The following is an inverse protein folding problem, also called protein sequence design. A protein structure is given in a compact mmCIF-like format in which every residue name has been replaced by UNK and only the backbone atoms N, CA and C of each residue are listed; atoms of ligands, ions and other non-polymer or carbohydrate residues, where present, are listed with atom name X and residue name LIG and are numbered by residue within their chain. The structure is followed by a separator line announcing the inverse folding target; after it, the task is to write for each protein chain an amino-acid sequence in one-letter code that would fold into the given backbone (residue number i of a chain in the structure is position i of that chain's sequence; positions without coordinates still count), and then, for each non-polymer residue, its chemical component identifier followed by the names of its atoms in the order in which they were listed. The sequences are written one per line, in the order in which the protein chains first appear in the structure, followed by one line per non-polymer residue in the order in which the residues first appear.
data_IF_879204542417
#
_entry.id   IF_879204542417
#
_cell.length_a   1.000
_cell.length_b   1.000
_cell.length_c   1.000
_cell.angle_alpha   90.00
_cell.angle_beta   90.00
_cell.angle_gamma   90.00
#
_symmetry.space_group_name_H-M   'P 1'
#
loop_
_entity.id
_entity.type
_entity.pdbx_description
1 polymer ?
#
# COMPACT_ATOMS: atom_id res chain seq x y z
N UNK A 1 -35.35 36.85 22.38
CA UNK A 1 -34.80 35.39 22.15
C UNK A 1 -33.37 35.20 22.25
N UNK A 2 -32.48 34.61 23.31
CA UNK A 2 -31.10 34.56 23.71
C UNK A 2 -31.03 33.63 22.53
N UNK A 3 -29.62 34.34 22.04
CA UNK A 3 -28.27 33.86 20.86
C UNK A 3 -28.08 32.57 22.36
N UNK A 4 -28.42 31.06 21.62
CA UNK A 4 -27.21 29.67 22.44
C UNK A 4 -25.97 30.04 22.43
N UNK A 5 -25.15 30.73 22.95
CA UNK A 5 -23.96 30.91 23.08
C UNK A 5 -22.58 29.43 22.99
N UNK A 6 -22.60 29.06 21.26
CA UNK A 6 -21.63 28.03 21.41
C UNK A 6 -20.84 28.09 22.18
N UNK A 7 -20.74 26.56 22.83
CA UNK A 7 -19.66 25.90 24.39
C UNK A 7 -18.93 25.10 23.44
N UNK A 8 -17.38 25.09 23.91
CA UNK A 8 -16.33 24.37 23.07
C UNK A 8 -15.90 23.84 24.67
N UNK A 9 -15.58 22.35 24.52
CA UNK A 9 -14.80 21.88 25.88
C UNK A 9 -13.88 20.67 25.50
N UNK A 10 -13.00 20.45 26.15
CA UNK A 10 -11.70 19.38 26.17
C UNK A 10 -12.84 18.43 27.29
N UNK A 11 -13.04 17.08 26.93
CA UNK A 11 -12.98 16.52 28.53
C UNK A 11 -12.31 15.28 28.35
N UNK A 12 -11.63 15.24 29.61
CA UNK A 12 -10.50 13.93 29.58
C UNK A 12 -11.43 12.95 30.86
N UNK A 13 -11.36 11.36 30.05
CA UNK A 13 -11.68 10.71 31.19
C UNK A 13 -10.41 9.99 31.78
N UNK A 14 -10.79 9.99 32.81
CA UNK A 14 -9.25 9.39 34.25
C UNK A 14 -9.82 7.81 34.97
N UNK A 15 -9.03 7.77 35.91
CA UNK A 15 -9.23 6.45 36.25
C UNK A 15 -10.39 6.79 36.83
N UNK A 16 -11.02 7.34 38.14
CA UNK A 16 -11.83 7.64 38.59
C UNK A 16 -13.03 8.77 38.46
N UNK A 17 -12.63 9.70 37.73
CA UNK A 17 -13.02 10.90 37.51
C UNK A 17 -13.25 11.54 36.08
N UNK A 18 -13.66 12.77 35.62
CA UNK A 18 -13.65 13.25 34.32
C UNK A 18 -13.02 15.23 34.61
N UNK A 19 -11.94 15.56 33.70
CA UNK A 19 -12.00 16.71 33.73
C UNK A 19 -12.64 17.22 32.20
N UNK A 20 -12.93 18.44 32.51
CA UNK A 20 -13.38 18.97 31.85
C UNK A 20 -12.56 20.85 31.75
N UNK A 21 -12.03 21.20 30.63
CA UNK A 21 -11.92 22.41 30.33
C UNK A 21 -12.61 23.11 29.23
N UNK A 22 -12.94 24.25 29.33
CA UNK A 22 -13.27 25.18 28.26
C UNK A 22 -12.26 25.58 27.16
N UNK A 23 -12.82 25.77 26.06
CA UNK A 23 -11.77 26.18 24.93
C UNK A 23 -12.72 27.02 24.27
N UNK A 24 -12.41 27.49 23.26
CA UNK A 24 -12.49 28.09 22.43
C UNK A 24 -12.74 27.53 20.62
N UNK A 25 -13.58 28.52 19.83
CA UNK A 25 -13.88 27.51 18.79
C UNK A 25 -12.85 27.23 17.91
N UNK A 26 -11.96 28.23 17.69
CA UNK A 26 -10.81 28.02 17.10
C UNK A 26 -9.92 26.45 17.18
N UNK A 27 -9.59 26.41 18.69
CA UNK A 27 -8.93 24.91 19.18
C UNK A 27 -10.23 23.84 18.82
N UNK A 28 -11.22 23.44 19.24
CA UNK A 28 -12.04 23.13 18.78
C UNK A 28 -11.74 22.81 16.87
N UNK A 29 -12.01 23.03 15.93
CA UNK A 29 -11.93 23.61 14.88
C UNK A 29 -10.22 22.98 14.26
N UNK A 30 -9.06 23.63 14.90
CA UNK A 30 -7.67 22.81 14.77
C UNK A 30 -7.79 21.48 15.60
N UNK A 31 -8.45 21.09 16.00
CA UNK A 31 -8.57 19.54 16.82
C UNK A 31 -8.99 18.76 15.35
N UNK A 32 -10.35 19.11 15.44
CA UNK A 32 -11.12 18.47 14.08
C UNK A 32 -10.44 18.11 12.48
N UNK A 33 -9.69 19.51 12.42
CA UNK A 33 -9.07 19.36 10.94
C UNK A 33 -7.70 18.48 11.20
N UNK A 34 -7.03 18.51 12.37
CA UNK A 34 -5.88 17.46 12.80
C UNK A 34 -6.05 16.16 12.74
N UNK A 35 -7.76 15.65 13.26
CA UNK A 35 -8.02 13.99 13.21
C UNK A 35 -8.01 14.01 11.99
N UNK A 36 -9.32 15.00 10.87
CA UNK A 36 -9.62 14.54 9.44
C UNK A 36 -8.38 14.42 8.77
N UNK A 37 -6.96 15.11 8.99
CA UNK A 37 -5.43 14.53 8.25
C UNK A 37 -4.70 13.32 8.73
N UNK A 38 -5.17 12.91 10.02
CA UNK A 38 -4.98 11.82 10.20
C UNK A 38 -5.00 10.58 10.37
N UNK A 39 -6.78 11.01 10.50
CA UNK A 39 -7.67 9.92 9.50
C UNK A 39 -7.26 9.59 8.10
N UNK A 40 -6.80 10.70 7.28
CA UNK A 40 -6.65 11.13 6.15
C UNK A 40 -5.15 9.69 5.19
N UNK A 41 -4.46 10.39 6.32
CA UNK A 41 -3.27 9.60 6.41
C UNK A 41 -2.76 8.32 6.66
N UNK A 42 -3.73 7.75 7.50
CA UNK A 42 -3.86 6.66 7.73
C UNK A 42 -4.28 5.50 7.07
N UNK A 43 -5.38 6.46 6.83
CA UNK A 43 -6.15 5.57 5.54
C UNK A 43 -5.51 5.15 3.87
N UNK A 44 -4.28 5.96 3.58
CA UNK A 44 -3.15 5.84 2.68
C UNK A 44 -2.10 4.91 2.64
N UNK A 45 -1.80 4.73 4.33
CA UNK A 45 -1.04 3.74 4.61
C UNK A 45 -1.46 2.28 4.66
N UNK A 46 -2.81 2.30 5.08
CA UNK A 46 -3.54 1.11 5.10
C UNK A 46 -3.51 0.27 3.61
N UNK A 47 -4.20 0.74 2.92
CA UNK A 47 -4.43 1.10 1.13
C UNK A 47 -2.96 0.49 0.91
N UNK A 48 -1.72 1.28 1.10
CA UNK A 48 -0.57 0.92 0.30
C UNK A 48 -0.14 -0.73 1.22
N UNK A 49 -0.60 -0.73 2.56
CA UNK A 49 -0.56 -1.94 3.31
C UNK A 49 -0.85 -3.06 2.53
N UNK A 50 -2.54 -2.79 2.19
CA UNK A 50 -2.67 -4.02 1.36
C UNK A 50 -2.35 -4.58 0.52
N UNK A 51 -1.57 -3.39 -0.50
CA UNK A 51 -0.69 -3.74 -2.22
C UNK A 51 0.33 -4.35 -1.19
N UNK A 52 1.35 -3.98 -0.53
CA UNK A 52 2.49 -4.93 0.01
C UNK A 52 1.79 -5.83 0.16
N UNK A 53 0.84 -6.38 1.46
CA UNK A 53 0.49 -7.90 1.79
C UNK A 53 0.38 -8.70 0.50
N UNK A 54 -0.47 -7.99 -0.83
CA UNK A 54 -0.44 -8.73 -1.46
C UNK A 54 0.34 -9.35 -2.57
N UNK A 55 1.39 -8.47 -2.79
CA UNK A 55 2.80 -8.54 -2.87
C UNK A 55 3.56 -10.12 -2.11
N UNK A 56 3.72 -9.39 -0.83
CA UNK A 56 4.11 -10.64 0.31
C UNK A 56 3.69 -12.10 -0.21
N UNK A 57 2.51 -11.90 -0.01
CA UNK A 57 1.47 -13.35 -0.43
C UNK A 57 2.21 -14.36 -1.52
N UNK A 58 2.11 -13.33 -2.93
CA UNK A 58 2.59 -14.13 -3.91
C UNK A 58 4.02 -14.44 -3.80
N UNK A 59 5.07 -13.63 -3.39
CA UNK A 59 6.55 -14.09 -3.25
C UNK A 59 6.35 -15.15 -2.20
N UNK A 60 6.03 -14.86 -1.05
CA UNK A 60 6.23 -16.08 0.08
C UNK A 60 5.08 -17.32 -0.62
N UNK A 61 4.64 -17.69 -1.39
CA UNK A 61 3.91 -18.28 -2.29
C UNK A 61 4.91 -19.66 -3.16
N UNK A 62 5.44 -18.75 -3.78
CA UNK A 62 6.76 -19.26 -4.85
C UNK A 62 8.04 -19.31 -4.24
N UNK A 63 8.09 -19.01 -3.14
CA UNK A 63 9.66 -19.52 -2.28
C UNK A 63 9.15 -20.76 -1.82
N UNK A 64 7.90 -21.29 -1.13
CA UNK A 64 7.34 -22.33 -0.45
C UNK A 64 7.24 -23.52 -1.43
N UNK A 65 6.81 -22.48 -2.80
CA UNK A 65 6.64 -23.79 -3.66
C UNK A 65 8.51 -24.36 -4.27
N UNK A 66 9.23 -23.44 -4.32
CA UNK A 66 10.45 -23.84 -4.47
C UNK A 66 11.06 -25.01 -3.23
N UNK A 67 10.74 -24.64 -1.95
CA UNK A 67 11.19 -25.65 -0.95
C UNK A 67 10.62 -26.73 -1.07
N UNK A 68 9.08 -26.98 -1.58
CA UNK A 68 8.57 -28.12 -1.45
C UNK A 68 9.03 -28.96 -2.85
N UNK A 69 9.50 -28.03 -4.10
CA UNK A 69 10.30 -28.75 -5.11
C UNK A 69 11.59 -29.39 -4.55
N UNK A 70 12.33 -28.81 -3.69
CA UNK A 70 13.92 -29.51 -3.55
C UNK A 70 13.95 -30.44 -2.36
N UNK A 71 12.50 -30.62 -1.47
CA UNK A 71 12.08 -31.79 -0.51
C UNK A 71 11.35 -32.65 -0.84
N UNK A 72 10.58 -32.42 -2.23
CA UNK A 72 9.34 -33.38 -2.68
C UNK A 72 9.76 -33.50 -3.97
N UNK A 73 10.38 -33.63 -4.71
CA UNK A 73 10.97 -33.44 -6.37
C UNK A 73 10.01 -34.38 -7.30
N UNK A 74 9.30 -35.31 -6.33
CA UNK A 74 8.41 -36.60 -7.18
C UNK A 74 6.96 -35.83 -7.33
N UNK A 75 6.38 -34.76 -6.45
CA UNK A 75 4.97 -33.95 -6.57
C UNK A 75 5.51 -33.21 -7.42
N UNK A 76 6.22 -32.54 -8.34
CA UNK A 76 6.37 -31.77 -9.39
C UNK A 76 5.16 -31.41 -10.09
N UNK A 77 4.80 -32.68 -11.06
CA UNK A 77 4.53 -32.49 -12.27
C UNK A 77 2.80 -32.62 -11.57
N UNK A 78 2.22 -32.93 -10.72
CA UNK A 78 1.14 -33.18 -9.76
C UNK A 78 0.60 -31.23 -9.94
N UNK A 79 1.75 -30.58 -9.23
CA UNK A 79 1.65 -29.41 -8.32
C UNK A 79 1.88 -28.08 -9.64
N UNK A 80 2.56 -28.57 -11.01
CA UNK A 80 2.28 -27.74 -11.65
C UNK A 80 1.04 -26.91 -11.93
N UNK A 81 -0.41 -27.57 -12.27
CA UNK A 81 -1.39 -26.87 -12.68
C UNK A 81 -1.84 -26.17 -10.89
N UNK A 82 -1.67 -26.36 -9.90
CA UNK A 82 -2.24 -25.62 -8.20
C UNK A 82 -1.17 -24.55 -8.63
N UNK A 83 -0.04 -24.98 -8.89
CA UNK A 83 0.94 -23.77 -8.36
C UNK A 83 0.53 -22.80 -9.51
N UNK A 84 0.16 -22.92 -10.83
CA UNK A 84 -0.27 -22.11 -11.57
C UNK A 84 -1.81 -21.40 -11.19
N UNK A 85 -2.05 -21.81 -10.95
CA UNK A 85 -3.56 -21.61 -10.63
C UNK A 85 -3.48 -20.10 -9.09
N UNK A 86 -2.63 -20.75 -8.33
CA UNK A 86 -2.83 -19.75 -6.94
C UNK A 86 -1.68 -18.93 -7.58
N UNK A 87 -0.80 -18.78 -7.73
CA UNK A 87 -0.07 -17.91 -8.47
C UNK A 87 -1.26 -16.71 -9.88
N UNK A 88 -1.40 -17.30 -10.67
CA UNK A 88 -2.64 -16.48 -10.87
C UNK A 88 -3.59 -15.69 -9.96
N UNK A 89 -4.21 -16.18 -8.60
CA UNK A 89 -4.95 -15.71 -8.22
C UNK A 89 -4.15 -14.56 -7.37
N UNK A 90 -3.13 -14.88 -6.91
CA UNK A 90 -2.04 -14.40 -6.50
C UNK A 90 -1.97 -13.02 -6.70
N UNK A 91 -1.32 -12.97 -8.46
CA UNK A 91 -1.23 -12.14 -9.16
C UNK A 91 -2.47 -10.99 -9.50
N UNK A 92 -3.54 -11.87 -9.54
CA UNK A 92 -4.86 -10.79 -9.92
C UNK A 92 -4.91 -9.74 -8.57
N UNK A 93 -5.05 -10.63 -7.43
CA UNK A 93 -5.44 -9.74 -6.29
C UNK A 93 -4.26 -8.67 -6.03
N UNK A 94 -3.05 -8.98 -6.20
CA UNK A 94 -2.14 -8.05 -6.29
C UNK A 94 -2.12 -6.45 -7.57
N UNK A 95 -2.54 -7.01 -8.86
CA UNK A 95 -3.36 -6.16 -10.02
C UNK A 95 -4.14 -5.70 -9.23
N UNK A 96 -5.31 -6.16 -8.63
CA UNK A 96 -6.26 -5.36 -8.48
C UNK A 96 -6.03 -4.34 -7.01
N UNK A 97 -5.11 -5.01 -5.84
CA UNK A 97 -5.18 -3.66 -5.24
C UNK A 97 -4.32 -2.61 -5.28
N UNK A 98 -3.21 -2.66 -6.37
CA UNK A 98 -2.57 -1.95 -7.32
C UNK A 98 -3.87 -0.79 -7.36
N UNK A 99 -4.61 -1.40 -8.24
CA UNK A 99 -5.97 -0.41 -9.05
C UNK A 99 -6.27 0.41 -7.77
N UNK A 100 -6.42 -0.55 -6.68
CA UNK A 100 -7.48 0.36 -5.77
C UNK A 100 -7.00 1.16 -5.05
N UNK A 101 -5.66 1.17 -5.11
CA UNK A 101 -4.22 2.15 -4.17
C UNK A 101 -4.57 3.07 -5.15
N UNK A 102 -4.04 3.39 -6.31
CA UNK A 102 -4.02 4.44 -7.31
C UNK A 102 -5.50 5.14 -7.45
N UNK A 103 -6.78 4.11 -7.33
CA UNK A 103 -7.57 5.05 -7.71
C UNK A 103 -8.24 6.32 -6.37
N UNK A 104 -8.63 4.89 -5.77
CA UNK A 104 -8.68 5.43 -3.95
C UNK A 104 -7.99 6.46 -3.51
N UNK A 105 -6.26 6.43 -3.61
CA UNK A 105 -5.94 7.69 -3.75
C UNK A 105 -6.25 8.86 -4.16
N UNK A 106 -6.27 8.96 -5.98
CA UNK A 106 -6.58 10.12 -6.51
C UNK A 106 -8.10 10.50 -5.56
N UNK A 107 -8.95 9.81 -5.76
CA UNK A 107 -10.35 10.10 -5.18
C UNK A 107 -9.89 10.61 -4.07
N UNK A 108 -8.96 10.29 -3.01
CA UNK A 108 -9.25 10.53 -1.49
C UNK A 108 -8.83 12.09 -1.66
N UNK A 109 -7.54 12.24 -2.27
CA UNK A 109 -6.41 13.31 -2.57
C UNK A 109 -7.96 14.51 -2.66
N UNK A 110 -8.58 14.70 -3.82
CA UNK A 110 -9.37 15.05 -4.42
C UNK A 110 -10.70 15.37 -3.66
N UNK A 111 -10.87 14.74 -2.44
CA UNK A 111 -12.06 15.04 -1.57
C UNK A 111 -11.68 15.94 -0.29
N UNK A 112 -10.25 15.80 -0.21
CA UNK A 112 -9.89 15.94 1.58
C UNK A 112 -9.62 17.77 1.27
N UNK A 113 -10.43 18.13 1.95
CA UNK A 113 -10.52 19.65 2.37
C UNK A 113 -9.32 20.58 2.70
N UNK A 114 -8.37 19.89 3.37
CA UNK A 114 -7.35 20.30 3.77
C UNK A 114 -6.10 19.61 2.61
N UNK A 115 -6.22 19.36 1.16
CA UNK A 115 -5.71 19.03 0.55
C UNK A 115 -4.26 20.22 -0.41
N UNK A 116 -2.98 20.13 0.13
CA UNK A 116 -2.35 21.81 -0.37
C UNK A 116 -2.71 21.74 -2.11
N UNK A 117 -2.33 23.08 -2.31
CA UNK A 117 -2.58 23.27 -3.24
C UNK A 117 -2.08 22.68 -4.70
N UNK A 118 -2.50 22.58 -6.00
CA UNK A 118 -1.51 21.62 -6.30
C UNK A 118 -1.52 20.29 -6.68
N UNK A 119 -1.76 19.01 -5.44
CA UNK A 119 -1.83 18.13 -4.89
C UNK A 119 -2.63 16.91 -5.65
N UNK A 120 -3.63 17.32 -6.24
CA UNK A 120 -4.44 16.51 -7.57
C UNK A 120 -3.50 16.66 -8.43
N UNK A 121 -3.25 17.59 -9.02
CA UNK A 121 -2.19 17.98 -10.31
C UNK A 121 -0.87 17.19 -10.22
N UNK A 122 -0.24 17.02 -9.12
CA UNK A 122 0.97 16.51 -8.38
C UNK A 122 1.18 14.98 -9.31
N UNK A 123 0.05 14.20 -8.09
CA UNK A 123 -0.39 13.13 -8.09
C UNK A 123 -0.42 12.78 -9.74
N UNK A 124 -1.46 13.23 -9.90
CA UNK A 124 -1.77 13.26 -11.99
C UNK A 124 -0.72 12.92 -12.52
N UNK A 125 0.31 13.67 -12.69
CA UNK A 125 1.49 13.77 -13.16
C UNK A 125 2.51 12.77 -12.82
N UNK A 126 2.63 12.48 -11.28
CA UNK A 126 2.94 11.35 -10.80
C UNK A 126 2.95 9.68 -11.34
N UNK A 127 1.55 9.41 -11.53
CA UNK A 127 0.88 8.51 -12.40
C UNK A 127 1.43 8.40 -13.59
N UNK A 128 1.50 9.79 -14.52
CA UNK A 128 1.40 9.75 -15.99
C UNK A 128 3.17 9.18 -15.90
N UNK A 129 4.00 9.84 -14.93
CA UNK A 129 5.27 10.17 -15.81
C UNK A 129 5.77 8.24 -15.16
N UNK A 130 5.40 7.50 -14.09
CA UNK A 130 5.73 5.96 -13.91
C UNK A 130 5.26 5.69 -15.29
N UNK A 131 4.11 5.83 -15.70
CA UNK A 131 3.35 4.97 -16.97
C UNK A 131 3.86 5.44 -18.31
N UNK A 132 4.57 6.43 -18.27
CA UNK A 132 5.35 7.17 -19.57
C UNK A 132 7.03 6.77 -19.41
N UNK A 133 7.54 6.39 -18.36
CA UNK A 133 8.71 6.18 -17.82
C UNK A 133 9.15 4.74 -17.46
N UNK A 134 8.69 4.09 -17.49
CA UNK A 134 9.00 2.45 -17.49
C UNK A 134 8.09 1.58 -17.77
N UNK A 135 8.65 0.84 -18.60
CA UNK A 135 7.69 -0.57 -19.41
C UNK A 135 7.55 -1.33 -18.70
N UNK A 136 8.07 -1.78 -17.25
CA UNK A 136 7.61 -2.85 -16.44
C UNK A 136 5.81 -2.36 -15.81
N UNK A 137 5.90 -0.67 -16.08
CA UNK A 137 4.53 -0.16 -14.86
C UNK A 137 3.37 -0.32 -16.56
N UNK A 138 3.77 0.06 -17.30
CA UNK A 138 2.98 -0.05 -18.56
C UNK A 138 2.35 -1.77 -18.94
N UNK A 139 2.92 -2.57 -18.43
CA UNK A 139 2.98 -4.02 -18.91
C UNK A 139 2.31 -4.81 -17.75
N UNK A 140 2.00 -4.10 -16.57
CA UNK A 140 1.33 -4.66 -15.47
C UNK A 140 -0.03 -3.82 -15.39
N UNK A 141 -0.12 -2.55 -15.70
CA UNK A 141 -1.26 -1.80 -16.19
C UNK A 141 -2.31 -2.38 -17.35
N UNK A 142 -1.35 -3.31 -18.48
CA UNK A 142 -1.71 -3.80 -19.56
C UNK A 142 -2.44 -5.20 -18.97
N UNK A 143 -1.39 -6.08 -18.41
CA UNK A 143 -2.16 -7.19 -17.81
C UNK A 143 -3.24 -7.38 -16.71
N UNK A 144 -3.09 -6.28 -15.99
CA UNK A 144 -4.58 -5.99 -15.03
C UNK A 144 -5.73 -5.37 -15.86
N UNK A 145 -5.78 -4.77 -17.22
CA UNK A 145 -7.01 -4.66 -17.88
C UNK A 145 -7.31 -6.49 -18.65
N UNK A 146 -6.17 -6.60 -19.27
CA UNK A 146 -6.59 -8.34 -19.35
C UNK A 146 -6.92 -9.55 -18.90
N UNK A 147 -6.40 -8.96 -17.11
CA UNK A 147 -6.77 -10.13 -16.12
C UNK A 147 -8.07 -9.88 -15.76
N UNK A 148 -8.98 -8.61 -16.19
CA UNK A 148 -10.67 -8.33 -15.74
C UNK A 148 -11.65 -8.63 -16.66
N UNK A 149 -10.85 -8.42 -17.97
CA UNK A 149 -11.71 -8.57 -19.34
C UNK A 149 -11.81 -10.24 -20.11
N UNK A 150 -10.45 -10.63 -20.32
CA UNK A 150 -10.02 -11.73 -20.82
C UNK A 150 -9.38 -13.01 -20.15
N UNK A 151 -8.35 -12.90 -19.67
CA UNK A 151 -7.91 -14.36 -18.75
C UNK A 151 -6.50 -14.13 -17.69
N UNK A 152 -6.29 -15.32 -17.77
CA UNK A 152 -5.13 -15.60 -16.42
C UNK A 152 -3.92 -14.97 -16.73
N UNK A 153 -3.06 -14.21 -16.11
CA UNK A 153 -1.96 -13.21 -16.39
C UNK A 153 -0.49 -13.94 -16.73
N UNK A 154 -0.80 -15.13 -15.39
CA UNK A 154 0.88 -16.13 -15.50
C UNK A 154 0.33 -17.33 -16.49
N UNK A 155 1.03 -17.42 -17.87
CA UNK A 155 1.16 -17.95 -18.55
C UNK A 155 2.00 -19.91 -18.90
N UNK A 156 2.85 -19.50 -18.17
CA UNK A 156 3.77 -20.54 -17.95
C UNK A 156 4.37 -21.06 -16.40
N UNK A 157 4.74 -21.88 -15.51
CA UNK A 157 5.69 -21.77 -14.51
C UNK A 157 6.07 -22.54 -14.99
N UNK A 158 7.68 -22.43 -14.28
CA UNK A 158 8.60 -23.39 -14.02
C UNK A 158 9.35 -23.76 -13.23
N UNK A 159 9.66 -25.11 -12.67
CA UNK A 159 10.16 -25.73 -11.73
C UNK A 159 11.93 -25.50 -12.67
N UNK A 160 13.01 -24.95 -11.84
CA UNK A 160 14.28 -25.57 -12.26
C UNK A 160 15.00 -26.08 -11.17
N UNK A 161 15.77 -26.43 -11.63
CA UNK A 161 16.94 -27.12 -11.01
C UNK A 161 18.40 -26.71 -11.34
N UNK A 162 19.31 -25.85 -10.92
CA UNK A 162 20.84 -24.82 -11.19
C UNK A 162 21.59 -25.55 -10.52
N UNK A 163 22.82 -26.23 -10.63
CA UNK A 163 23.80 -26.62 -9.92
C UNK A 163 24.43 -25.31 -10.14
N UNK A 164 24.54 -25.25 -8.26
CA UNK A 164 25.49 -23.99 -7.88
C UNK A 164 27.13 -24.60 -7.51
N UNK A 165 27.83 -23.83 -9.02
CA UNK A 165 28.81 -24.62 -8.67
C UNK A 165 29.98 -23.52 -7.90
N UNK A 166 29.34 -22.47 -6.96
CA UNK A 166 30.33 -21.69 -6.28
C UNK A 166 31.43 -22.31 -5.11
N UNK A 167 31.41 -23.62 -5.27
CA UNK A 167 32.14 -24.80 -4.37
C UNK A 167 31.92 -25.47 -5.24
N UNK A 168 32.94 -26.00 -5.97
CA UNK A 168 33.51 -26.98 -7.31
C UNK A 168 33.71 -28.38 -6.55
N UNK A 169 34.36 -29.00 -5.05
CA UNK A 169 34.41 -29.03 -4.47
C UNK A 169 33.16 -30.34 -3.79
N UNK A 170 32.14 -29.10 -3.46
CA UNK A 170 30.87 -29.57 -2.97
C UNK A 170 29.13 -29.21 -3.84
N UNK A 171 29.25 -29.44 -4.52
CA UNK A 171 28.37 -28.74 -5.78
C UNK A 171 26.90 -28.75 -4.83
N UNK A 172 26.41 -27.78 -5.47
CA UNK A 172 24.46 -27.73 -4.35
C UNK A 172 23.78 -27.51 -5.55
N UNK A 173 22.72 -28.31 -5.29
CA UNK A 173 21.23 -28.21 -6.19
C UNK A 173 20.57 -26.84 -6.04
N UNK A 174 20.58 -25.71 -6.87
CA UNK A 174 19.69 -24.50 -6.49
C UNK A 174 18.18 -25.32 -6.92
N UNK A 175 16.74 -24.86 -6.14
CA UNK A 175 15.75 -25.12 -6.25
C UNK A 175 15.33 -23.82 -6.60
N UNK A 176 14.42 -23.80 -8.08
CA UNK A 176 13.67 -22.26 -8.50
C UNK A 176 12.37 -22.49 -8.76
N UNK A 177 11.34 -21.65 -8.55
CA UNK A 177 10.38 -21.71 -9.25
C UNK A 177 9.57 -20.36 -9.94
N UNK A 178 9.74 -20.55 -10.58
CA UNK A 178 9.12 -18.94 -11.73
C UNK A 178 8.20 -19.13 -12.69
N UNK A 179 7.42 -17.36 -12.43
CA UNK A 179 6.38 -17.75 -13.46
C UNK A 179 6.38 -17.00 -14.90
N UNK A 180 5.97 -17.38 -15.85
CA UNK A 180 6.07 -16.58 -17.47
C UNK A 180 4.81 -15.58 -17.89
N UNK A 181 4.91 -14.83 -18.94
CA UNK A 181 4.30 -14.25 -19.34
C UNK A 181 4.32 -14.48 -20.77
N UNK A 182 3.37 -15.30 -21.48
CA UNK A 182 3.96 -15.49 -22.83
C UNK A 182 3.17 -14.48 -23.95
N UNK A 183 3.74 -13.74 -24.69
CA UNK A 183 3.43 -12.73 -25.50
C UNK A 183 2.32 -13.15 -26.61
N UNK A 184 2.73 -14.48 -27.25
CA UNK A 184 1.62 -14.57 -27.92
C UNK A 184 0.42 -15.14 -27.94
N UNK A 185 0.20 -15.10 -26.52
CA UNK A 185 -0.88 -15.59 -26.07
C UNK A 185 -1.84 -14.39 -25.47
N UNK A 186 -1.26 -13.15 -25.60
CA UNK A 186 -1.31 -12.06 -25.58
C UNK A 186 -2.10 -11.46 -26.93
N UNK A 187 -1.05 -11.88 -27.91
CA UNK A 187 -1.17 -11.05 -29.24
C UNK A 187 -2.69 -11.58 -29.91
N UNK A 188 -3.21 -12.80 -29.49
CA UNK A 188 -4.56 -13.25 -29.97
C UNK A 188 -5.85 -12.84 -29.22
N UNK A 189 -5.28 -11.76 -28.12
CA UNK A 189 -6.31 -10.80 -27.57
C UNK A 189 -6.27 -9.30 -28.63
N UNK A 190 -7.47 -9.17 -29.38
CA UNK A 190 -6.83 -7.80 -29.84
C UNK A 190 -7.38 -6.51 -29.34
N UNK A 191 -8.05 -6.72 -28.25
CA UNK A 191 -8.06 -5.30 -26.82
C UNK A 191 -6.87 -5.45 -26.07
N UNK A 192 -6.09 -6.07 -26.04
CA UNK A 192 -4.51 -5.71 -25.57
C UNK A 192 -3.79 -4.83 -25.98
N UNK A 193 -3.03 -4.08 -25.20
CA UNK A 193 -2.50 -2.50 -25.66
C UNK A 193 -1.14 -3.26 -26.28
N UNK A 194 -1.15 -2.78 -27.36
CA UNK A 194 -0.60 -3.30 -28.60
C UNK A 194 1.30 -2.72 -27.87
N UNK A 195 1.29 -1.33 -27.35
CA UNK A 195 2.55 -1.19 -26.86
C UNK A 195 3.36 -1.91 -25.90
N UNK A 196 2.06 -2.28 -25.13
CA UNK A 196 2.90 -3.19 -23.93
C UNK A 196 3.39 -4.54 -24.22
N UNK A 197 2.44 -4.76 -25.50
CA UNK A 197 2.94 -6.39 -26.36
C UNK A 197 4.07 -6.45 -27.06
N UNK A 198 4.54 -5.10 -27.48
CA UNK A 198 6.10 -5.17 -28.39
C UNK A 198 6.98 -5.07 -27.32
N UNK A 199 6.61 -4.45 -25.99
CA UNK A 199 7.77 -3.94 -25.32
C UNK A 199 8.13 -6.05 -24.33
N UNK A 200 6.54 -6.70 -24.46
CA UNK A 200 6.72 -8.09 -23.71
C UNK A 200 7.84 -8.89 -24.82
N UNK A 201 7.52 -8.87 -25.90
CA UNK A 201 7.88 -9.47 -27.38
C UNK A 201 9.73 -8.68 -26.93
N UNK A 202 10.13 -7.66 -27.23
CA UNK A 202 11.16 -7.28 -26.87
C UNK A 202 12.25 -7.53 -25.66
N UNK A 203 11.65 -8.12 -24.56
CA UNK A 203 12.41 -8.59 -23.58
C UNK A 203 12.25 -10.37 -23.40
N UNK A 204 11.36 -10.91 -24.42
CA UNK A 204 11.42 -12.27 -24.36
C UNK A 204 12.39 -13.40 -24.64
N UNK A 205 12.67 -14.36 -23.63
CA UNK A 205 13.64 -15.26 -24.39
C UNK A 205 13.93 -15.55 -25.13
N UNK A 206 14.57 -16.52 -26.06
CA UNK A 206 14.33 -17.68 -26.70
C UNK A 206 13.29 -18.71 -27.16
N UNK A 207 12.48 -18.68 -26.11
CA UNK A 207 11.04 -19.38 -25.84
C UNK A 207 10.01 -18.75 -26.50
N UNK A 208 10.22 -17.48 -26.73
CA UNK A 208 8.76 -16.46 -26.60
C UNK A 208 8.41 -16.15 -25.29
N UNK A 209 9.24 -16.25 -23.97
CA UNK A 209 8.45 -16.71 -22.56
C UNK A 209 9.31 -15.06 -21.70
N UNK A 210 8.71 -14.32 -21.16
CA UNK A 210 8.84 -13.40 -20.22
C UNK A 210 9.29 -13.35 -18.87
N UNK A 211 10.19 -13.48 -18.12
CA UNK A 211 9.95 -13.45 -17.02
C UNK A 211 9.55 -12.64 -15.88
N UNK A 212 8.55 -12.80 -15.58
CA UNK A 212 7.31 -12.28 -14.79
C UNK A 212 7.75 -10.62 -13.36
N UNK A 213 8.50 -12.10 -12.45
CA UNK A 213 8.80 -11.37 -10.90
C UNK A 213 9.39 -10.01 -11.27
N UNK A 214 11.12 -9.88 -12.21
CA UNK A 214 11.22 -8.74 -12.50
C UNK A 214 10.77 -7.48 -12.83
N UNK A 215 9.71 -7.95 -13.63
CA UNK A 215 8.13 -6.68 -14.12
C UNK A 215 7.38 -6.40 -12.59
N UNK A 216 7.00 -7.55 -11.75
CA UNK A 216 5.81 -7.23 -10.71
C UNK A 216 6.94 -6.66 -9.64
N UNK A 217 7.81 -7.15 -9.47
CA UNK A 217 8.54 -5.67 -8.17
C UNK A 217 8.94 -4.32 -8.71
N UNK A 218 9.45 -4.07 -10.16
CA UNK A 218 9.27 -3.16 -10.84
C UNK A 218 7.96 -2.52 -10.73
N UNK A 219 6.89 -2.79 -11.14
CA UNK A 219 6.11 -2.34 -10.50
C UNK A 219 5.38 -1.55 -9.47
N UNK A 220 5.80 -2.92 -7.94
CA UNK A 220 5.14 -2.70 -6.90
C UNK A 220 6.20 -1.10 -6.18
N UNK A 221 7.28 -1.29 -7.01
CA UNK A 221 8.37 -0.07 -6.39
C UNK A 221 7.75 1.32 -6.87
N UNK A 222 7.61 1.25 -7.90
CA UNK A 222 7.02 2.31 -8.67
C UNK A 222 5.69 3.06 -7.97
N UNK A 223 4.71 1.87 -7.58
CA UNK A 223 3.58 1.83 -7.05
C UNK A 223 4.15 3.02 -5.37
N UNK A 224 4.88 2.23 -4.82
CA UNK A 224 5.49 2.45 -3.51
C UNK A 224 5.84 4.03 -3.62
N UNK A 225 7.29 4.17 -5.01
CA UNK A 225 7.82 5.79 -4.64
C UNK A 225 6.38 6.40 -4.96
N UNK A 226 5.58 5.89 -5.78
CA UNK A 226 4.06 7.51 -5.75
C UNK A 226 3.67 7.50 -4.14
N UNK A 227 3.79 6.72 -3.38
CA UNK A 227 3.25 6.24 -2.11
C UNK A 227 4.12 7.53 -1.61
N UNK A 228 5.26 7.14 -1.09
CA UNK A 228 6.43 8.21 -0.76
C UNK A 228 6.36 9.95 -1.14
N UNK A 229 6.25 9.80 -2.33
CA UNK A 229 5.92 11.40 -2.68
C UNK A 229 4.80 11.84 -2.64
N UNK A 230 3.49 10.90 -2.36
CA UNK A 230 2.05 11.52 -1.97
C UNK A 230 2.44 12.32 -0.32
N UNK A 231 3.07 11.57 0.72
CA UNK A 231 3.26 11.24 1.53
C UNK A 231 4.09 12.80 1.77
N UNK A 232 4.92 12.81 1.46
CA UNK A 232 5.56 13.88 1.19
C UNK A 232 4.94 15.60 1.02
N UNK A 233 3.98 15.37 0.22
CA UNK A 233 3.03 16.63 0.16
C UNK A 233 2.16 16.84 1.05
N UNK A 234 2.17 15.96 2.34
CA UNK A 234 1.09 15.83 3.20
C UNK A 234 2.21 15.86 4.89
N UNK A 235 3.01 16.05 4.42
CA UNK A 235 4.10 15.77 5.59
C UNK A 235 4.02 17.15 6.96
N UNK A 236 4.01 18.76 6.26
CA UNK A 236 4.12 19.54 7.26
C UNK A 236 2.59 19.35 8.17
N UNK A 237 1.04 18.53 7.21
CA UNK A 237 0.31 18.73 7.61
C UNK A 237 0.18 17.57 8.85
N UNK A 238 0.85 16.26 8.66
CA UNK A 238 0.82 15.31 9.78
C UNK A 238 1.21 15.71 10.74
N UNK A 239 2.67 16.37 10.31
CA UNK A 239 3.08 16.87 11.41
C UNK A 239 2.89 17.97 12.85
N UNK A 240 1.87 18.77 12.19
CA UNK A 240 1.12 19.72 12.32
C UNK A 240 0.01 18.94 13.39
N UNK A 241 -0.28 18.09 13.24
CA UNK A 241 -1.67 17.19 13.34
C UNK A 241 -1.28 16.10 14.53
N UNK A 242 -0.37 15.52 14.35
CA UNK A 242 0.36 14.37 15.16
C UNK A 242 0.62 15.64 16.75
N UNK A 243 1.28 16.67 16.47
CA UNK A 243 2.09 17.96 17.26
C UNK A 243 0.66 18.25 18.48
N UNK A 244 -0.53 18.66 17.37
CA UNK A 244 -1.28 19.16 18.04
C UNK A 244 -1.88 18.30 19.02
N UNK A 245 -2.05 16.98 18.82
CA UNK A 245 -2.47 15.71 19.22
C UNK A 245 -1.47 15.07 20.69
N UNK A 246 -0.61 15.05 20.54
CA UNK A 246 0.14 15.20 21.32
C UNK A 246 0.21 15.98 22.40
N UNK A 247 0.60 17.61 22.20
CA UNK A 247 0.37 18.71 23.45
C UNK A 247 -1.13 18.38 23.73
N UNK A 248 -2.00 18.10 23.29
CA UNK A 248 -3.56 18.20 23.88
C UNK A 248 -3.60 17.03 25.45
N UNK A 249 -2.68 15.82 24.94
CA UNK A 249 -2.50 14.59 25.60
C UNK A 249 -1.63 15.46 27.02
N UNK A 250 -0.78 15.85 26.27
CA UNK A 250 0.43 16.84 27.43
C UNK A 250 -0.16 17.49 28.36
N UNK A 251 -0.97 18.24 27.99
CA UNK A 251 -1.60 19.57 28.94
C UNK A 251 -2.53 18.96 29.82
N UNK A 252 -3.78 18.24 29.26
CA UNK A 252 -4.28 17.29 29.88
C UNK A 252 -4.08 16.53 31.15
N UNK A 253 -2.65 16.01 30.36
CA UNK A 253 -2.00 15.18 31.70
C UNK A 253 -1.56 16.16 32.82
N UNK A 254 -0.63 17.34 32.63
CA UNK A 254 -0.19 18.17 32.95
C UNK A 254 -1.48 18.97 34.47
N UNK A 255 -2.90 19.26 33.81
CA UNK A 255 -3.69 20.00 34.60
C UNK A 255 -4.35 19.17 35.36
N UNK A 256 -4.39 17.53 35.04
CA UNK A 256 -5.04 16.48 35.68
C UNK A 256 -4.47 15.55 37.31
N UNK A 257 -2.63 15.81 36.22
CA UNK A 257 -2.07 15.10 37.46
C UNK A 257 -1.80 13.58 36.88
N UNK A 258 -2.94 13.05 36.29
CA UNK A 258 -2.88 11.46 35.56
C UNK A 258 -2.62 11.79 34.17
N UNK A 259 -2.75 10.53 33.40
CA UNK A 259 -2.43 10.47 31.77
C UNK A 259 -4.40 9.85 31.68
N UNK A 260 -5.11 10.78 30.73
CA UNK A 260 -5.87 10.45 30.31
C UNK A 260 -6.15 9.06 29.45
N UNK A 261 -7.50 8.18 29.94
CA UNK A 261 -6.90 7.05 28.98
C UNK A 261 -8.12 7.41 27.40
N UNK A 262 -9.17 8.44 27.61
CA UNK A 262 -10.26 8.90 26.80
C UNK A 262 -10.19 10.54 26.51
N UNK A 263 -9.93 11.00 25.51
CA UNK A 263 -9.73 12.12 25.26
C UNK A 263 -10.88 12.66 23.81
N UNK A 264 -11.94 13.91 24.33
CA UNK A 264 -13.17 14.16 23.47
C UNK A 264 -12.86 15.97 23.65
N UNK A 265 -13.05 16.27 21.94
CA UNK A 265 -13.11 17.79 22.23
C UNK A 265 -14.98 18.05 21.82
N UNK A 266 -15.31 18.76 22.61
CA UNK A 266 -16.88 18.68 22.63
C UNK A 266 -17.53 20.03 22.05
N UNK A 267 -18.54 19.98 20.76
CA UNK A 267 -19.30 21.73 20.87
C UNK A 267 -20.79 21.32 21.09
N UNK A 268 -21.06 22.45 21.68
CA UNK A 268 -22.75 22.73 22.26
C UNK A 268 -23.41 23.64 21.54
N UNK A 269 -24.32 23.28 20.57
CA UNK A 269 -25.04 24.59 20.37
C UNK A 269 -26.43 24.28 20.23
N UNK A 270 -26.76 24.72 21.84
CA UNK A 270 -28.12 24.81 21.73
C UNK A 270 -28.49 22.85 22.16
N UNK A 271 -29.86 22.60 21.48
CA UNK A 271 -29.85 20.80 21.74
C UNK A 271 -28.62 20.43 20.68
N UNK A 272 -28.52 20.94 20.05
CA UNK A 272 -26.70 20.13 19.05
C UNK A 272 -25.47 19.78 20.05
N UNK A 273 -25.24 18.56 20.51
CA UNK A 273 -23.98 18.31 20.88
C UNK A 273 -23.54 17.56 20.24
N UNK A 274 -22.02 17.90 19.89
CA UNK A 274 -21.39 16.85 19.00
C UNK A 274 -19.96 16.47 19.50
N UNK A 275 -19.42 15.32 19.71
CA UNK A 275 -18.10 14.84 20.00
C UNK A 275 -17.30 14.49 19.02
N UNK A 276 -16.23 15.20 19.55
CA UNK A 276 -14.60 14.85 18.65
C UNK A 276 -13.66 13.80 19.38
N UNK A 277 -13.86 12.46 19.32
CA UNK A 277 -12.60 11.90 20.01
C UNK A 277 -11.36 12.43 19.01
N UNK A 278 -10.02 12.82 20.47
CA UNK A 278 -8.45 12.90 20.25
C UNK A 278 -8.39 11.43 20.53
N UNK A 279 -8.38 10.71 19.53
CA UNK A 279 -7.70 9.30 18.98
C UNK A 279 -6.21 9.70 18.96
N UNK A 280 -5.40 9.14 19.96
CA UNK A 280 -3.43 9.05 20.08
C UNK A 280 -3.47 7.44 19.28
N UNK A 281 -4.27 6.53 19.20
CA UNK A 281 -3.83 5.56 18.01
C UNK A 281 -3.78 5.06 16.79
N UNK A 282 -4.74 6.49 16.48
CA UNK A 282 -4.55 6.98 14.67
C UNK A 282 -2.85 7.16 14.78
N UNK A 283 -2.25 8.36 15.51
CA UNK A 283 -0.63 7.75 15.29
C UNK A 283 0.23 6.83 15.43
N UNK A 284 -0.21 6.02 16.57
CA UNK A 284 0.60 4.99 16.82
C UNK A 284 0.20 4.00 15.57
N UNK A 285 -0.64 3.95 15.00
CA UNK A 285 -1.17 2.97 13.89
C UNK A 285 -0.45 3.07 13.11
N UNK A 286 -1.12 4.42 12.58
CA UNK A 286 -0.08 5.08 11.42
C UNK A 286 1.35 4.73 11.29
N UNK A 287 2.03 5.40 12.46
CA UNK A 287 3.51 4.83 12.60
C UNK A 287 4.03 3.84 12.86
N UNK A 288 3.26 2.54 12.69
CA UNK A 288 3.62 1.22 13.01
C UNK A 288 4.01 1.30 11.68
N UNK A 289 2.55 1.18 10.79
CA UNK A 289 2.58 0.97 9.17
C UNK A 289 3.76 1.69 8.75
N UNK A 290 4.60 2.70 8.91
CA UNK A 290 5.29 3.57 8.10
C UNK A 290 6.48 2.79 8.80
N UNK A 291 6.63 2.28 9.93
CA UNK A 291 7.83 1.35 10.34
C UNK A 291 7.95 0.21 9.20
N UNK A 292 6.73 -0.73 9.50
CA UNK A 292 6.12 -1.65 8.69
C UNK A 292 6.84 -1.63 6.79
N UNK A 293 6.40 -0.05 6.80
CA UNK A 293 6.80 -0.02 4.70
C UNK A 293 8.43 0.28 4.49
N UNK A 294 9.27 1.23 5.61
CA UNK A 294 10.19 1.43 5.37
C UNK A 294 11.18 1.38 4.44
N UNK A 295 11.15 -0.06 3.55
CA UNK A 295 12.06 -0.30 2.97
C UNK A 295 11.29 -0.80 1.56
N UNK A 296 9.76 -0.27 1.41
CA UNK A 296 9.01 -0.44 -0.10
C UNK A 296 9.76 0.32 -1.07
N UNK A 297 10.50 1.32 -0.89
CA UNK A 297 11.21 1.98 -2.28
C UNK A 297 12.47 1.45 -2.61
N UNK A 298 12.54 0.32 -2.41
CA UNK A 298 13.88 -0.62 -2.70
C UNK A 298 13.58 -2.06 -2.94
N UNK A 299 12.52 -2.13 -3.54
CA UNK A 299 12.37 -3.99 -3.78
C UNK A 299 12.86 -4.03 -4.96
N UNK A 300 13.71 -3.49 -5.71
CA UNK A 300 14.66 -3.29 -7.38
C UNK A 300 15.64 -3.87 -6.48
N UNK A 301 16.59 -3.68 -5.12
CA UNK A 301 17.45 -3.79 -4.52
C UNK A 301 17.09 -5.13 -3.44
N UNK A 302 15.80 -4.68 -3.32
CA UNK A 302 15.96 -5.80 -1.87
C UNK A 302 14.51 -6.91 -2.22
N UNK A 303 15.00 -8.02 -2.73
CA UNK A 303 14.17 -9.24 -3.08
C UNK A 303 14.79 -10.25 -2.55
N UNK A 304 13.83 -11.47 -1.69
CA UNK A 304 14.18 -12.64 -1.56
C UNK A 304 13.86 -12.98 -3.18
N UNK A 305 14.77 -13.77 -2.99
CA UNK A 305 14.99 -14.43 -4.34
C UNK A 305 14.92 -16.37 -4.21
N UNK A 306 14.29 -17.10 -4.80
CA UNK A 306 14.11 -18.20 -5.05
C UNK A 306 15.00 -18.54 -6.43
N UNK A 307 15.26 -17.36 -7.35
CA UNK A 307 16.30 -17.66 -8.19
C UNK A 307 17.72 -17.34 -8.44
#
# INVERSE_FOLDING_TARGET
MGLNKRQYALIAFLSDNKKQIDVNEQIYRNLNDAKDCLVFTLDLELRLDLLLENYAALERYVMRAAVNNAIFPGQASSALSETKHEINRLLVNLLSSARLYLDQTASAISRFKHSPEGTTQAFRNLRKNAYDGDSSYRIMEALRNYSQHCSLPAHSISFNTKVDESNPDSPRNRYTVSFGIMPRMLEADTRFNRSALKELQSISDSHGRVEAFPIVREYVSYISDIHLRVKRMYENLINGADTLFENTYSDLRSESGEAPHAVFCTRVDGDDYTELPINRDLIIERKNLERKHVLSGSFNTRYASSH
#
